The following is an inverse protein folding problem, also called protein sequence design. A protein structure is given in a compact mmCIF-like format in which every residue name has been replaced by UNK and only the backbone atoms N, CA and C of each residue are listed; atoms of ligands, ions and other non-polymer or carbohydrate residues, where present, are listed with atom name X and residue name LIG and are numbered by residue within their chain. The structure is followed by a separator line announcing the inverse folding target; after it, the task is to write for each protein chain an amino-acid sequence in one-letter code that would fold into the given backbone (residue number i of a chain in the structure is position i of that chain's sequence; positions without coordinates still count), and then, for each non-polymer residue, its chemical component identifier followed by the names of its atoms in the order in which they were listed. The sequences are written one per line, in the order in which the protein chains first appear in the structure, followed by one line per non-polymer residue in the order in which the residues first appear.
data_IF_487333982186
#
_entry.id   IF_487333982186
#
_cell.length_a   1.000
_cell.length_b   1.000
_cell.length_c   1.000
_cell.angle_alpha   90.00
_cell.angle_beta   90.00
_cell.angle_gamma   90.00
#
_symmetry.space_group_name_H-M   'P 1'
#
loop_
_entity.id
_entity.type
_entity.pdbx_description
1 polymer ?
#
# COMPACT_ATOMS: atom_id res chain seq x y z
N UNK A 1 -37.38 -66.37 -8.63
CA UNK A 1 -36.83 -65.82 -7.31
C UNK A 1 -36.69 -64.52 -8.13
N UNK A 2 -37.17 -63.39 -7.67
CA UNK A 2 -36.54 -61.80 -7.85
C UNK A 2 -35.84 -61.33 -7.17
N UNK A 3 -34.95 -60.49 -7.77
CA UNK A 3 -33.62 -59.89 -7.03
C UNK A 3 -34.51 -58.52 -6.92
N UNK A 4 -34.94 -57.84 -5.57
CA UNK A 4 -35.29 -56.37 -5.62
C UNK A 4 -34.13 -55.48 -4.98
N UNK A 5 -33.75 -54.76 -6.44
CA UNK A 5 -32.30 -53.55 -6.01
C UNK A 5 -32.97 -52.41 -4.90
N UNK A 6 -32.62 -52.85 -4.07
CA UNK A 6 -33.03 -51.34 -2.80
C UNK A 6 -31.73 -50.56 -3.22
N UNK A 7 -32.56 -49.61 -4.16
CA UNK A 7 -31.95 -47.76 -3.92
C UNK A 7 -31.88 -47.26 -2.88
N UNK A 8 -31.23 -47.07 -2.04
CA UNK A 8 -30.90 -46.35 -0.83
C UNK A 8 -31.21 -44.57 -1.61
N UNK A 9 -32.05 -44.21 -1.53
CA UNK A 9 -32.08 -42.79 -1.44
C UNK A 9 -30.94 -42.02 -0.66
N UNK A 10 -30.07 -41.66 -0.76
CA UNK A 10 -28.97 -40.71 -0.05
C UNK A 10 -29.58 -39.43 0.16
N UNK A 11 -30.30 -39.24 1.23
CA UNK A 11 -30.69 -37.63 1.47
C UNK A 11 -29.71 -37.09 1.18
N UNK A 12 -29.59 -36.06 0.51
CA UNK A 12 -28.80 -34.24 0.28
C UNK A 12 -29.11 -34.12 2.01
N UNK A 13 -27.34 -34.10 2.08
CA UNK A 13 -26.72 -33.19 2.77
C UNK A 13 -26.86 -31.88 2.28
N UNK A 14 -27.71 -31.01 2.84
CA UNK A 14 -27.61 -29.80 2.94
C UNK A 14 -26.34 -29.25 2.76
N UNK A 15 -25.70 -28.72 2.21
CA UNK A 15 -24.93 -27.92 2.05
C UNK A 15 -24.17 -26.88 3.12
N UNK A 16 -23.66 -26.64 3.93
CA UNK A 16 -24.31 -25.48 5.21
C UNK A 16 -24.06 -24.69 4.11
N UNK A 17 -24.74 -23.32 5.08
CA UNK A 17 -25.40 -22.45 4.29
C UNK A 17 -24.06 -21.40 4.04
N UNK A 18 -23.89 -21.11 3.14
CA UNK A 18 -22.39 -20.17 2.20
C UNK A 18 -22.74 -18.91 3.00
N UNK A 19 -21.80 -18.94 4.19
CA UNK A 19 -21.30 -17.62 4.90
C UNK A 19 -21.13 -16.62 3.59
N UNK A 20 -22.38 -15.89 3.18
CA UNK A 20 -21.85 -14.65 2.08
C UNK A 20 -21.06 -13.68 2.92
N UNK A 21 -20.04 -13.90 3.46
CA UNK A 21 -18.69 -12.59 4.07
C UNK A 21 -18.03 -12.09 2.99
N UNK A 22 -18.27 -10.87 2.55
CA UNK A 22 -17.64 -10.65 1.47
C UNK A 22 -16.11 -10.21 2.21
N UNK A 23 -15.05 -11.02 2.21
CA UNK A 23 -13.90 -10.90 2.95
C UNK A 23 -12.60 -9.63 2.41
N UNK A 24 -13.18 -8.71 1.32
CA UNK A 24 -12.71 -7.68 0.91
C UNK A 24 -13.50 -6.44 1.35
N UNK A 25 -14.69 -6.17 2.19
CA UNK A 25 -15.86 -5.06 2.96
C UNK A 25 -14.42 -4.73 4.24
N UNK A 26 -14.44 -3.15 3.85
CA UNK A 26 -13.86 -2.53 4.98
C UNK A 26 -14.69 -1.51 5.83
N UNK A 27 -16.13 -1.91 5.72
CA UNK A 27 -16.58 -0.80 6.81
C UNK A 27 -16.68 -1.41 8.09
N UNK A 28 -16.25 -0.05 8.52
CA UNK A 28 -15.69 0.38 9.98
C UNK A 28 -14.35 -0.01 10.41
N UNK A 29 -13.56 -0.34 9.28
CA UNK A 29 -12.03 -0.23 9.74
C UNK A 29 -11.60 1.48 9.28
N UNK A 30 -10.91 1.64 9.60
CA UNK A 30 -9.95 3.05 9.72
C UNK A 30 -8.97 2.61 9.24
N UNK A 31 -8.49 3.58 7.89
CA UNK A 31 -7.25 3.21 6.81
C UNK A 31 -6.42 4.90 7.15
N UNK A 32 -5.52 5.04 7.82
CA UNK A 32 -4.70 6.25 7.30
C UNK A 32 -3.41 6.08 6.56
N UNK A 33 -3.50 6.98 5.43
CA UNK A 33 -2.89 7.09 4.22
C UNK A 33 -1.43 8.23 4.36
N UNK A 34 -0.73 7.90 4.71
CA UNK A 34 0.63 8.60 4.53
C UNK A 34 1.67 9.14 2.94
N UNK A 35 1.55 10.10 2.66
CA UNK A 35 1.37 10.30 1.02
C UNK A 35 0.40 10.20 0.29
N UNK A 36 -0.93 10.28 0.75
CA UNK A 36 -2.14 10.25 0.55
C UNK A 36 -2.86 11.02 -0.36
N UNK A 37 -2.13 12.49 -0.53
CA UNK A 37 -3.05 13.58 -1.14
C UNK A 37 -2.20 13.76 -3.01
N UNK A 38 -1.87 12.84 -2.91
CA UNK A 38 -1.23 12.69 -4.97
C UNK A 38 -0.73 11.47 -5.27
N UNK A 39 -0.95 11.15 -6.83
CA UNK A 39 -0.56 9.88 -7.13
C UNK A 39 -0.98 8.76 -6.63
N UNK A 40 -0.42 7.45 -6.38
CA UNK A 40 0.12 6.40 -5.83
C UNK A 40 -1.26 6.19 -4.70
N UNK A 41 -0.10 7.20 -3.82
CA UNK A 41 -0.93 7.12 -2.24
C UNK A 41 -2.90 7.46 -1.77
N UNK A 42 -2.94 8.86 -3.28
CA UNK A 42 -4.30 9.13 -3.51
C UNK A 42 -5.66 8.14 -4.12
N UNK A 43 -4.82 7.34 -4.50
CA UNK A 43 -5.54 6.59 -5.92
C UNK A 43 -5.97 5.73 -4.85
N UNK A 44 -4.75 4.95 -3.81
CA UNK A 44 -5.37 3.95 -2.75
C UNK A 44 -6.34 4.05 -1.56
N UNK A 45 -5.95 5.75 -1.22
CA UNK A 45 -6.76 6.17 -0.24
C UNK A 45 -7.87 6.39 -0.51
N UNK A 46 -8.42 6.46 -1.82
CA UNK A 46 -10.13 6.72 -2.80
C UNK A 46 -10.48 4.97 -2.64
N UNK A 47 -9.50 4.48 -3.12
CA UNK A 47 -9.74 3.09 -3.39
C UNK A 47 -10.25 2.19 -2.32
N UNK A 48 -9.63 2.76 -0.70
CA UNK A 48 -10.00 2.16 0.50
C UNK A 48 -11.34 2.52 0.60
N UNK A 49 -11.75 3.99 0.62
CA UNK A 49 -12.27 4.79 0.61
C UNK A 49 -13.96 4.13 0.02
N UNK A 50 -13.35 3.42 -1.19
CA UNK A 50 -14.76 3.40 -1.83
C UNK A 50 -14.99 1.41 -1.63
N UNK A 51 -14.02 0.70 -0.68
CA UNK A 51 -14.16 -0.58 -0.27
C UNK A 51 -15.08 -0.21 1.24
N UNK A 52 -15.32 0.62 1.79
CA UNK A 52 -15.88 0.67 2.95
C UNK A 52 -15.01 1.78 4.15
N UNK A 53 -13.99 1.47 4.13
CA UNK A 53 -13.34 2.32 5.15
C UNK A 53 -13.61 3.65 5.02
N UNK A 54 -13.25 4.50 6.53
CA UNK A 54 -13.17 5.53 7.07
C UNK A 54 -12.04 5.90 6.86
N UNK A 55 -11.14 6.98 6.51
CA UNK A 55 -9.59 6.83 5.69
C UNK A 55 -9.43 8.62 6.00
N UNK A 56 -8.27 8.76 6.61
CA UNK A 56 -7.64 10.36 6.56
C UNK A 56 -6.40 9.71 6.01
N UNK A 57 -6.59 10.63 4.56
CA UNK A 57 -5.90 10.68 3.68
C UNK A 57 -4.84 12.31 3.93
N UNK A 58 -3.07 12.06 4.19
CA UNK A 58 -2.87 13.02 4.84
C UNK A 58 -1.31 13.23 3.91
N UNK A 59 -0.90 14.36 3.75
CA UNK A 59 0.85 14.90 3.37
C UNK A 59 1.05 15.91 3.75
N UNK A 60 1.98 16.85 3.29
CA UNK A 60 2.75 17.81 4.00
C UNK A 60 1.69 19.28 4.01
N UNK A 61 1.11 19.35 2.48
CA UNK A 61 0.38 20.25 2.15
C UNK A 61 -1.09 20.38 2.19
N UNK A 62 -1.55 21.50 2.98
CA UNK A 62 -2.58 21.25 3.62
C UNK A 62 -3.54 21.37 2.54
N UNK A 63 -3.64 22.49 1.57
CA UNK A 63 -4.71 22.50 0.75
C UNK A 63 -4.92 20.84 -0.25
N UNK A 64 -4.22 20.07 -0.58
CA UNK A 64 -4.34 19.33 -1.23
C UNK A 64 -4.65 18.09 -0.08
N UNK A 65 -4.49 18.20 1.32
CA UNK A 65 -5.47 17.31 2.51
C UNK A 65 -7.01 17.92 2.47
N UNK A 66 -7.11 18.67 1.81
CA UNK A 66 -8.54 19.30 2.22
C UNK A 66 -9.39 18.71 1.15
N UNK A 67 -8.73 18.86 -0.36
CA UNK A 67 -9.35 18.17 -1.85
C UNK A 67 -9.28 16.52 -1.88
N UNK A 68 -8.65 16.08 -1.25
CA UNK A 68 -9.17 14.60 -0.96
C UNK A 68 -9.78 14.55 0.17
N UNK A 69 -9.63 15.02 1.23
CA UNK A 69 -10.50 15.13 2.47
C UNK A 69 -11.98 14.69 1.83
N UNK A 70 -12.71 15.81 0.89
CA UNK A 70 -13.69 16.47 0.25
C UNK A 70 -13.96 15.26 -1.00
N UNK A 71 -13.01 14.94 -1.32
CA UNK A 71 -12.92 13.43 -1.99
C UNK A 71 -14.30 12.02 -1.09
N UNK A 72 -12.57 12.04 -0.01
CA UNK A 72 -13.46 10.77 0.99
C UNK A 72 -14.60 10.97 1.25
N UNK A 73 -15.44 12.47 1.50
CA UNK A 73 -16.50 12.61 1.91
C UNK A 73 -17.26 12.14 0.95
N UNK A 74 -17.51 12.71 -0.53
CA UNK A 74 -18.11 12.45 -1.35
C UNK A 74 -18.18 11.04 -1.50
N UNK A 75 -17.45 10.13 -0.99
CA UNK A 75 -17.58 8.42 -1.00
C UNK A 75 -18.24 8.08 0.14
N UNK A 76 -18.72 9.19 0.69
CA UNK A 76 -19.86 8.79 2.36
C UNK A 76 -19.33 8.27 3.25
N UNK A 77 -17.69 8.32 3.34
CA UNK A 77 -17.01 7.83 4.22
C UNK A 77 -16.07 9.20 5.26
N UNK A 78 -15.81 9.08 6.33
CA UNK A 78 -15.32 9.75 7.41
C UNK A 78 -14.48 9.92 7.30
N UNK A 79 -13.90 11.13 7.34
CA UNK A 79 -12.09 11.82 7.64
C UNK A 79 -12.01 12.11 8.44
N UNK A 80 -10.72 12.93 8.81
CA UNK A 80 -10.47 14.15 9.87
C UNK A 80 -9.20 15.00 7.90
N UNK A 81 -9.08 16.64 8.49
CA UNK A 81 -8.11 17.33 7.84
C UNK A 81 -6.83 17.56 8.69
N UNK A 82 -5.91 17.15 8.72
CA UNK A 82 -4.96 17.02 9.14
C UNK A 82 -2.89 16.63 8.43
N UNK A 83 -2.39 18.11 8.02
CA UNK A 83 -1.40 17.98 7.12
C UNK A 83 -0.07 16.87 8.11
N UNK A 84 0.20 15.85 7.51
CA UNK A 84 1.72 15.44 8.71
C UNK A 84 2.82 15.45 7.39
N UNK A 85 4.02 15.56 7.89
CA UNK A 85 5.23 15.32 8.10
C UNK A 85 6.45 13.71 8.11
N UNK A 86 6.17 12.64 7.25
CA UNK A 86 6.89 11.62 7.71
C UNK A 86 8.19 11.54 8.45
N UNK A 87 8.93 12.45 8.09
CA UNK A 87 10.34 12.99 8.62
C UNK A 87 10.35 13.42 9.80
N UNK A 88 8.85 14.33 10.61
CA UNK A 88 9.07 14.30 11.95
C UNK A 88 7.83 13.48 12.74
N UNK A 89 9.02 12.59 13.51
CA UNK A 89 8.26 12.26 14.57
C UNK A 89 6.88 12.68 15.58
N UNK A 90 7.06 13.81 15.77
CA UNK A 90 6.28 14.35 16.59
C UNK A 90 4.54 15.02 15.47
N UNK A 91 4.32 15.16 14.48
CA UNK A 91 4.20 15.06 13.36
C UNK A 91 3.21 14.11 13.40
N UNK A 92 3.72 12.64 13.07
CA UNK A 92 3.10 11.65 13.23
C UNK A 92 2.56 11.44 14.41
N UNK A 93 2.59 11.41 15.95
CA UNK A 93 2.21 11.64 17.00
C UNK A 93 1.04 11.99 16.76
N UNK A 94 1.19 13.39 16.46
CA UNK A 94 -0.52 14.41 16.47
C UNK A 94 -1.11 13.88 15.31
N UNK A 95 -1.06 13.20 14.59
CA UNK A 95 -2.02 12.77 13.24
C UNK A 95 -2.65 11.02 14.27
N UNK A 96 -1.40 10.86 14.69
CA UNK A 96 -2.02 9.39 15.24
C UNK A 96 -3.17 9.57 16.25
N UNK A 97 -2.80 10.54 17.58
CA UNK A 97 -3.69 11.23 18.40
C UNK A 97 -4.63 11.65 17.93
N UNK A 98 -4.86 12.21 16.23
CA UNK A 98 -6.13 13.01 16.10
C UNK A 98 -7.07 12.05 15.14
N UNK A 99 -6.18 10.60 14.57
CA UNK A 99 -7.42 9.85 14.30
C UNK A 99 -7.71 8.93 15.52
N UNK A 100 -7.35 8.59 16.33
CA UNK A 100 -7.59 7.89 17.97
C UNK A 100 -8.61 8.56 18.18
N UNK A 101 -8.46 10.14 18.58
CA UNK A 101 -10.06 11.34 19.06
C UNK A 101 -11.02 10.80 18.14
N UNK A 102 -10.98 11.06 16.83
CA UNK A 102 -12.07 10.93 15.88
C UNK A 102 -12.43 10.01 15.30
N UNK A 103 -12.02 8.92 15.80
CA UNK A 103 -12.34 7.18 14.92
C UNK A 103 -12.22 6.12 16.06
N UNK A 104 -11.96 6.18 17.34
CA UNK A 104 -11.41 5.93 18.30
C UNK A 104 -10.28 4.14 17.99
N UNK A 105 -9.86 3.89 16.67
CA UNK A 105 -9.93 2.69 16.42
C UNK A 105 -8.52 3.68 15.35
N UNK A 106 -7.49 2.47 14.83
CA UNK A 106 -6.43 2.58 13.61
C UNK A 106 -6.41 1.53 13.16
N UNK A 107 -7.04 0.29 11.92
CA UNK A 107 -7.05 -0.85 11.13
C UNK A 107 -5.60 -0.86 10.24
N UNK A 108 -5.83 0.24 9.59
CA UNK A 108 -5.27 0.05 8.55
C UNK A 108 -4.02 1.31 8.15
N UNK A 109 -2.81 1.26 8.20
CA UNK A 109 -2.02 2.20 8.04
C UNK A 109 -1.38 1.98 6.13
N UNK A 110 -0.93 2.79 5.63
CA UNK A 110 -0.67 3.30 3.82
C UNK A 110 0.40 4.17 4.10
N UNK A 111 1.67 3.41 3.96
CA UNK A 111 2.80 4.38 4.12
C UNK A 111 3.50 4.93 2.44
N UNK A 112 2.56 5.62 1.65
CA UNK A 112 2.81 5.68 0.34
C UNK A 112 3.78 7.40 0.60
N UNK A 113 4.17 7.56 1.48
CA UNK A 113 5.17 8.84 1.11
C UNK A 113 6.55 8.37 0.32
N UNK A 114 6.99 9.11 -0.25
CA UNK A 114 8.35 9.20 -0.88
C UNK A 114 8.68 10.24 -1.70
N UNK A 115 9.93 10.08 -2.06
CA UNK A 115 10.86 10.91 -2.87
C UNK A 115 11.80 10.45 -3.76
N UNK A 116 12.35 11.08 -4.76
CA UNK A 116 13.02 10.57 -5.86
C UNK A 116 14.35 11.39 -5.84
N UNK A 117 15.40 11.15 -6.91
CA UNK A 117 16.30 12.43 -7.89
C UNK A 117 16.91 11.63 -8.42
N UNK A 118 16.65 12.05 -9.65
CA UNK A 118 17.58 11.63 -10.81
C UNK A 118 18.50 12.04 -11.11
N UNK A 119 19.83 11.50 -10.19
CA UNK A 119 21.22 11.79 -10.98
C UNK A 119 22.65 10.88 -10.72
N UNK A 120 23.43 11.25 -11.90
CA UNK A 120 24.80 10.32 -11.72
C UNK A 120 25.35 10.47 -10.15
N UNK A 121 25.61 8.98 -10.08
CA UNK A 121 25.90 8.69 -8.15
C UNK A 121 27.07 9.75 -7.93
N UNK A 122 28.24 9.45 -8.68
CA UNK A 122 29.72 10.88 -8.68
C UNK A 122 28.92 12.39 -8.28
N UNK A 123 27.80 12.69 -8.70
CA UNK A 123 27.43 13.95 -8.21
C UNK A 123 26.29 13.91 -7.27
N UNK A 124 26.08 13.05 -7.10
CA UNK A 124 25.06 12.67 -6.00
C UNK A 124 25.33 13.73 -4.56
N UNK A 125 24.62 14.51 -4.50
CA UNK A 125 24.95 15.36 -2.56
C UNK A 125 24.65 14.13 -1.76
N UNK A 126 25.41 14.83 -0.31
CA UNK A 126 24.82 14.15 0.82
C UNK A 126 23.75 14.46 1.02
N UNK A 127 23.61 15.96 0.93
CA UNK A 127 22.06 16.17 1.28
C UNK A 127 20.86 15.30 0.45
N UNK A 128 20.83 15.42 -0.86
CA UNK A 128 19.88 14.88 -1.59
C UNK A 128 19.93 13.31 -0.99
N UNK A 129 20.78 12.48 -0.65
CA UNK A 129 20.93 11.00 -0.09
C UNK A 129 20.26 11.23 1.02
N UNK A 130 20.29 11.72 1.85
CA UNK A 130 19.71 11.66 3.16
C UNK A 130 18.33 12.38 3.05
N UNK A 131 18.17 13.42 2.42
CA UNK A 131 16.60 13.66 2.38
C UNK A 131 15.90 12.24 1.43
N UNK A 132 16.24 11.45 0.80
CA UNK A 132 15.58 10.37 -0.45
C UNK A 132 15.41 9.11 1.23
N UNK A 133 16.27 9.15 1.75
CA UNK A 133 16.48 8.21 2.63
C UNK A 133 15.77 8.36 3.67
N UNK A 134 15.83 9.61 4.25
CA UNK A 134 14.79 9.91 5.54
C UNK A 134 13.34 9.61 5.30
N UNK A 135 12.99 10.09 4.31
CA UNK A 135 11.56 10.30 3.57
C UNK A 135 11.10 8.90 3.32
N UNK A 136 12.06 8.32 2.61
CA UNK A 136 11.50 6.24 1.98
C UNK A 136 11.57 6.05 3.03
N UNK A 137 12.74 5.88 3.62
CA UNK A 137 13.13 4.47 4.52
C UNK A 137 12.54 5.00 5.75
N UNK A 138 13.35 6.14 6.45
CA UNK A 138 13.57 6.63 8.24
C UNK A 138 11.87 6.61 8.51
N UNK A 139 11.00 7.25 7.57
CA UNK A 139 10.09 7.86 7.64
C UNK A 139 9.33 7.41 7.61
N UNK A 140 9.41 5.68 6.89
CA UNK A 140 8.54 4.31 7.00
C UNK A 140 8.75 3.76 8.08
N UNK A 141 9.99 3.71 8.70
CA UNK A 141 9.48 3.08 9.53
C UNK A 141 9.28 3.91 11.01
N UNK A 142 9.25 5.05 11.19
CA UNK A 142 8.72 6.07 12.09
C UNK A 142 7.71 5.75 12.29
N UNK A 143 6.37 5.86 10.88
CA UNK A 143 5.11 5.75 10.72
C UNK A 143 4.92 4.52 10.98
N UNK A 144 5.77 3.27 10.67
CA UNK A 144 5.01 2.03 11.06
C UNK A 144 5.18 1.62 12.42
N UNK A 145 6.16 2.51 13.70
CA UNK A 145 6.38 2.49 14.48
C UNK A 145 5.48 3.30 15.75
N UNK A 146 5.17 3.82 15.01
CA UNK A 146 4.20 5.08 15.93
C UNK A 146 2.56 4.51 15.59
N UNK A 147 2.34 3.82 14.17
CA UNK A 147 1.39 3.46 14.05
C UNK A 147 0.64 1.98 14.75
N UNK A 148 1.65 1.49 15.04
CA UNK A 148 1.96 -0.15 15.52
C UNK A 148 1.45 0.11 16.99
N UNK A 149 1.65 0.97 17.74
CA UNK A 149 1.27 1.08 19.34
C UNK A 149 -0.33 0.74 19.35
N UNK A 150 -1.21 1.78 18.94
CA UNK A 150 -2.40 1.30 19.17
C UNK A 150 -2.80 -0.06 18.14
N UNK A 151 -2.24 -0.28 17.06
CA UNK A 151 -2.92 -1.62 16.54
C UNK A 151 -1.98 -2.70 17.57
N UNK A 152 -1.28 -2.97 18.04
CA UNK A 152 -0.68 -4.18 18.98
C UNK A 152 -1.64 -4.35 20.28
N UNK A 153 -1.47 -2.55 20.58
CA UNK A 153 -2.80 -2.52 21.88
C UNK A 153 -4.36 -2.91 21.39
N UNK A 154 -4.52 -3.26 19.96
CA UNK A 154 -6.10 -3.67 19.66
C UNK A 154 -5.86 -4.93 19.43
N UNK A 155 -4.77 -5.89 19.00
CA UNK A 155 -4.47 -7.51 18.69
C UNK A 155 -4.88 -7.66 17.14
N UNK A 156 -5.01 -6.12 16.21
CA UNK A 156 -5.64 -6.68 14.91
C UNK A 156 -4.90 -5.13 14.40
N UNK A 157 -3.81 -5.30 12.81
CA UNK A 157 -3.86 -4.23 12.33
C UNK A 157 -3.04 -4.77 10.92
N UNK A 158 -3.06 -3.89 10.42
CA UNK A 158 -2.52 -4.13 8.80
C UNK A 158 -1.67 -2.61 8.18
N UNK A 159 -0.77 -3.17 8.11
CA UNK A 159 0.11 -2.08 7.78
C UNK A 159 0.33 -2.57 6.19
N UNK A 160 0.66 -1.71 5.33
CA UNK A 160 1.13 -1.77 3.91
C UNK A 160 1.60 -0.57 3.57
N UNK A 161 3.59 -1.05 3.12
CA UNK A 161 4.37 -0.01 2.62
C UNK A 161 4.29 -0.29 0.92
N UNK A 162 4.71 1.04 0.55
CA UNK A 162 4.69 0.86 -1.13
C UNK A 162 6.43 0.93 -1.19
N UNK A 163 6.75 -0.30 -1.51
CA UNK A 163 7.82 -0.34 -2.26
C UNK A 163 8.03 0.06 -3.83
N UNK A 164 9.01 -0.66 -4.76
CA UNK A 164 9.40 -0.43 -5.90
C UNK A 164 9.64 -1.83 -6.84
N UNK A 165 9.83 -1.62 -8.16
CA UNK A 165 10.76 -2.40 -8.58
C UNK A 165 12.22 -2.12 -8.47
N UNK A 166 12.03 -1.08 -7.84
CA UNK A 166 13.69 -0.57 -7.63
C UNK A 166 14.23 -1.60 -5.90
N UNK A 167 13.22 -2.19 -5.33
CA UNK A 167 13.39 -3.06 -4.30
C UNK A 167 14.07 -4.74 -4.65
N UNK A 168 13.66 -4.89 -6.06
CA UNK A 168 14.63 -6.08 -6.56
C UNK A 168 15.62 -5.67 -7.78
N UNK A 169 15.46 -4.70 -8.70
CA UNK A 169 16.44 -4.03 -9.69
C UNK A 169 16.67 -2.67 -9.53
N UNK A 170 18.05 -2.36 -9.70
CA UNK A 170 18.78 -1.34 -9.76
C UNK A 170 18.40 -0.36 -11.25
N UNK A 171 18.05 0.83 -11.19
CA UNK A 171 17.46 1.62 -12.02
C UNK A 171 18.69 2.69 -12.06
N UNK A 172 18.78 2.70 -13.43
CA UNK A 172 20.34 4.54 -13.64
C UNK A 172 19.79 5.29 -13.39
N UNK A 173 20.75 5.83 -12.89
CA UNK A 173 20.79 7.17 -11.91
C UNK A 173 20.15 7.45 -10.84
N UNK A 174 19.17 6.58 -10.00
CA UNK A 174 18.50 6.43 -9.05
C UNK A 174 19.08 5.62 -7.66
N UNK A 175 20.29 5.89 -7.09
CA UNK A 175 20.80 4.97 -6.61
C UNK A 175 20.40 4.92 -5.01
N UNK A 176 20.21 6.40 -4.57
CA UNK A 176 19.39 6.56 -3.04
C UNK A 176 18.14 6.04 -3.25
N UNK A 177 17.01 6.24 -4.23
CA UNK A 177 15.39 5.56 -4.35
C UNK A 177 15.97 4.61 -4.42
N UNK A 178 17.08 3.32 -5.19
CA UNK A 178 17.07 1.81 -5.14
C UNK A 178 17.30 1.38 -4.04
N UNK A 179 18.27 2.23 -2.68
CA UNK A 179 19.05 1.69 -1.84
C UNK A 179 17.42 1.65 -0.74
N UNK A 180 16.56 2.89 -0.71
CA UNK A 180 15.61 3.08 0.04
C UNK A 180 14.46 2.32 -0.38
N UNK A 181 14.39 1.56 -1.23
CA UNK A 181 13.14 0.75 -1.76
C UNK A 181 13.59 -0.28 -1.40
N UNK A 182 14.70 -1.09 -1.54
CA UNK A 182 15.52 -2.15 -1.16
C UNK A 182 15.01 -2.19 0.73
N UNK A 183 15.45 -1.40 1.18
CA UNK A 183 15.14 -1.53 2.55
C UNK A 183 14.07 -1.72 3.24
N UNK A 184 12.94 -0.72 2.43
CA UNK A 184 11.70 -1.00 2.88
C UNK A 184 11.05 -2.28 2.65
N UNK A 185 11.85 -2.93 2.00
CA UNK A 185 11.25 -4.87 1.79
C UNK A 185 11.97 -5.42 2.49
N UNK A 186 12.66 -5.13 2.80
CA UNK A 186 13.45 -5.78 4.57
C UNK A 186 12.99 -5.88 5.40
N UNK A 187 12.71 -4.21 5.51
CA UNK A 187 12.09 -3.51 6.92
C UNK A 187 10.39 -4.32 6.64
N UNK A 188 9.74 -4.43 5.72
CA UNK A 188 8.69 -4.88 5.73
C UNK A 188 8.57 -6.07 6.33
N UNK A 189 9.49 -7.12 5.90
CA UNK A 189 9.41 -8.45 6.15
C UNK A 189 10.02 -8.70 7.88
N UNK A 190 10.36 -7.91 8.33
CA UNK A 190 11.29 -7.87 9.61
C UNK A 190 10.24 -7.18 10.67
N UNK A 191 9.52 -6.35 10.53
CA UNK A 191 8.64 -6.15 11.34
C UNK A 191 6.96 -6.85 11.36
N UNK A 192 6.85 -7.62 9.89
CA UNK A 192 6.15 -8.73 10.05
C UNK A 192 6.13 -10.07 10.85
N UNK A 193 7.68 -10.15 10.94
CA UNK A 193 7.64 -11.39 11.88
C UNK A 193 7.78 -10.93 13.22
N UNK A 194 7.95 -9.74 13.41
CA UNK A 194 8.19 -9.42 14.78
C UNK A 194 6.66 -9.59 15.45
N UNK A 195 5.72 -8.77 14.40
CA UNK A 195 4.57 -8.17 15.15
C UNK A 195 2.87 -9.77 14.81
N UNK A 196 3.73 -10.57 13.92
CA UNK A 196 2.67 -11.33 13.34
C UNK A 196 1.55 -11.90 14.52
N UNK A 197 2.93 -12.72 16.02
CA UNK A 197 1.62 -13.38 16.68
C UNK A 197 1.07 -12.11 17.80
N UNK A 198 1.18 -10.95 17.45
CA UNK A 198 -0.07 -9.58 18.08
C UNK A 198 -0.47 -9.35 17.52
N UNK A 199 -1.35 -9.84 16.35
CA UNK A 199 -1.97 -9.63 15.18
C UNK A 199 -1.98 -8.97 14.30
N UNK A 200 -1.17 -8.21 13.94
CA UNK A 200 -0.55 -7.09 13.28
C UNK A 200 0.41 -7.81 12.23
N UNK A 201 -0.24 -7.28 10.68
CA UNK A 201 0.37 -7.69 10.04
C UNK A 201 0.69 -6.80 8.89
N UNK A 202 1.87 -6.90 8.47
CA UNK A 202 2.59 -5.94 7.13
C UNK A 202 3.20 -6.64 5.97
N UNK A 203 2.85 -5.94 5.17
CA UNK A 203 3.13 -6.02 3.83
C UNK A 203 3.12 -5.17 2.39
N UNK A 204 4.22 -5.00 1.52
CA UNK A 204 4.20 -4.32 0.69
C UNK A 204 3.13 -4.34 -0.39
N UNK A 205 3.10 -3.25 -1.30
CA UNK A 205 3.21 -3.10 -3.02
C UNK A 205 4.00 -2.92 -3.30
N UNK A 206 4.42 -3.54 -4.41
CA UNK A 206 5.82 -3.22 -5.46
C UNK A 206 5.07 -2.77 -6.60
N UNK A 207 4.70 -1.50 -7.14
CA UNK A 207 4.13 -0.62 -8.37
C UNK A 207 5.50 -1.12 -9.47
N UNK A 208 4.70 -1.55 -10.18
CA UNK A 208 5.63 -1.06 -11.88
C UNK A 208 5.41 0.49 -11.92
N UNK A 209 5.29 0.69 -13.46
CA UNK A 209 5.71 1.77 -13.93
C UNK A 209 3.96 2.31 -14.27
N UNK A 210 3.59 3.18 -13.26
CA UNK A 210 2.40 4.03 -13.16
C UNK A 210 2.07 5.63 -14.02
N UNK A 211 1.40 5.73 -14.84
CA UNK A 211 1.56 7.24 -15.23
C UNK A 211 0.92 8.18 -13.54
N UNK A 212 1.63 8.84 -13.49
CA UNK A 212 1.72 9.81 -12.39
C UNK A 212 2.30 11.34 -12.58
N UNK A 213 1.27 12.18 -12.56
CA UNK A 213 2.33 13.83 -12.63
C UNK A 213 3.65 13.83 -12.35
N UNK A 214 4.24 13.10 -11.55
CA UNK A 214 5.68 12.97 -11.29
C UNK A 214 6.54 12.90 -12.21
N UNK A 215 6.19 11.72 -13.00
CA UNK A 215 6.78 10.64 -13.92
C UNK A 215 6.65 11.06 -15.27
N UNK A 216 5.20 11.66 -15.84
CA UNK A 216 4.89 12.11 -16.75
C UNK A 216 5.59 12.32 -18.14
N UNK A 217 7.11 13.45 -18.01
CA UNK A 217 8.23 13.59 -18.39
C UNK A 217 8.51 12.37 -19.15
N UNK A 218 9.35 11.91 -18.40
CA UNK A 218 10.19 10.59 -17.89
C UNK A 218 9.03 9.57 -19.19
N UNK A 219 8.21 9.16 -18.99
CA UNK A 219 6.83 8.21 -19.54
C UNK A 219 7.44 9.08 -21.33
N UNK A 220 7.46 9.98 -21.95
CA UNK A 220 7.61 10.43 -23.18
C UNK A 220 8.73 10.24 -23.73
N UNK A 221 10.00 10.11 -22.93
CA UNK A 221 11.22 10.00 -23.06
C UNK A 221 11.71 8.77 -24.20
N UNK A 222 13.11 8.24 -24.28
CA UNK A 222 13.30 7.15 -24.66
C UNK A 222 13.32 6.40 -23.82
N UNK A 223 13.71 6.46 -21.85
CA UNK A 223 13.79 5.77 -21.13
C UNK A 223 12.35 5.51 -20.98
N UNK A 224 11.34 5.64 -21.13
CA UNK A 224 9.96 5.43 -21.10
C UNK A 224 9.77 4.60 -21.81
N UNK A 225 10.28 4.49 -23.45
CA UNK A 225 9.75 3.23 -24.50
C UNK A 225 10.66 2.46 -24.01
N UNK A 226 11.98 2.26 -23.85
CA UNK A 226 12.57 1.06 -22.92
C UNK A 226 11.63 0.46 -21.61
N UNK A 227 11.26 1.75 -20.87
CA UNK A 227 10.26 1.10 -19.78
C UNK A 227 9.16 0.17 -20.17
N UNK A 228 8.67 0.71 -21.71
CA UNK A 228 7.65 0.06 -21.71
C UNK A 228 7.73 -1.56 -22.60
N UNK A 229 8.90 -1.18 -23.50
CA UNK A 229 9.05 -2.36 -24.30
C UNK A 229 9.61 -4.09 -23.64
N UNK A 230 10.19 -3.53 -21.65
CA UNK A 230 10.25 -4.21 -21.31
C UNK A 230 9.11 -4.95 -20.51
N UNK A 231 8.13 -3.86 -20.27
CA UNK A 231 6.82 -4.58 -19.72
C UNK A 231 5.70 -5.40 -20.71
N UNK A 232 5.52 -6.59 -20.27
CA UNK A 232 5.18 -7.52 -21.14
C UNK A 232 3.61 -7.43 -21.53
N UNK A 233 2.62 -6.66 -20.66
CA UNK A 233 1.59 -5.79 -21.16
C UNK A 233 1.46 -4.54 -21.92
N UNK A 234 2.53 -4.56 -22.49
CA UNK A 234 2.97 -3.60 -23.55
C UNK A 234 2.26 -2.34 -23.24
N UNK A 235 2.42 -1.65 -21.89
CA UNK A 235 1.81 -0.79 -21.33
C UNK A 235 1.71 -0.53 -20.07
N UNK A 236 1.58 0.99 -19.81
CA UNK A 236 1.76 1.45 -18.04
C UNK A 236 0.54 1.12 -17.18
N UNK A 237 0.78 0.64 -16.33
CA UNK A 237 -0.26 1.00 -15.37
C UNK A 237 -0.89 1.94 -15.33
N UNK A 238 -2.16 2.09 -15.01
CA UNK A 238 -3.31 2.88 -14.25
C UNK A 238 -3.61 2.85 -12.95
N UNK A 239 -3.34 3.93 -12.30
CA UNK A 239 -3.37 4.11 -10.57
C UNK A 239 -4.41 3.45 -9.75
N UNK A 240 -5.24 2.78 -10.43
CA UNK A 240 -6.72 2.00 -10.39
C UNK A 240 -6.59 0.77 -9.72
N UNK A 241 -5.43 0.31 -10.83
CA UNK A 241 -5.22 -1.04 -10.54
C UNK A 241 -4.09 -1.39 -10.03
N UNK A 242 -3.89 -0.51 -8.69
CA UNK A 242 -3.21 -1.08 -7.71
C UNK A 242 -4.11 -0.91 -6.20
N UNK A 243 -5.27 -0.63 -6.66
CA UNK A 243 -6.87 -0.35 -5.48
C UNK A 243 -6.89 -1.71 -5.51
N UNK A 244 -6.86 -3.19 -6.18
CA UNK A 244 -7.17 -4.07 -5.68
C UNK A 244 -5.96 -4.87 -5.07
N UNK A 245 -5.14 -4.95 -4.85
CA UNK A 245 -3.72 -5.37 -4.22
C UNK A 245 -4.11 -4.41 -2.29
N UNK A 246 -4.45 -3.33 -2.81
CA UNK A 246 -4.71 -2.57 -1.91
C UNK A 246 -5.44 -2.73 -0.62
N UNK A 247 -6.62 -3.13 -1.40
CA UNK A 247 -7.86 -3.94 -0.77
C UNK A 247 -7.60 -5.07 -0.06
N UNK A 248 -7.06 -5.99 -0.88
CA UNK A 248 -6.33 -7.17 -0.64
C UNK A 248 -5.86 -7.11 0.44
N UNK A 249 -4.73 -6.83 0.75
CA UNK A 249 -4.06 -6.46 1.94
C UNK A 249 -4.22 -5.75 3.45
N UNK A 250 -5.61 -5.00 2.80
CA UNK A 250 -6.01 -4.00 3.82
C UNK A 250 -7.44 -5.27 4.66
N UNK A 251 -7.93 -5.91 3.94
CA UNK A 251 -8.65 -7.07 4.60
C UNK A 251 -8.61 -8.36 4.85
N UNK A 252 -9.84 -8.70 5.42
CA UNK A 252 -9.86 -10.17 6.04
C UNK A 252 -9.26 -11.06 4.90
N UNK A 253 -9.72 -10.84 3.33
CA UNK A 253 -8.84 -11.76 2.50
C UNK A 253 -7.62 -12.38 2.62
N UNK A 254 -6.84 -11.38 3.46
CA UNK A 254 -5.23 -11.78 3.56
C UNK A 254 -4.59 -12.03 5.24
N UNK A 255 -6.06 -12.51 6.12
CA UNK A 255 -5.49 -13.34 7.39
C UNK A 255 -4.43 -14.00 7.59
N UNK A 256 -3.81 -14.87 6.35
CA UNK A 256 -2.83 -15.41 6.68
C UNK A 256 -1.67 -14.99 5.82
N UNK A 257 -1.55 -13.62 5.20
CA UNK A 257 -0.49 -13.26 4.63
C UNK A 257 0.10 -11.86 5.30
N UNK A 258 1.43 -12.11 5.63
CA UNK A 258 2.09 -11.13 6.26
C UNK A 258 3.85 -11.29 5.59
N UNK A 259 4.52 -10.01 5.59
CA UNK A 259 5.61 -9.94 5.62
C UNK A 259 5.68 -10.32 3.32
N UNK A 260 4.86 -9.73 3.11
CA UNK A 260 4.72 -10.56 1.40
C UNK A 260 4.93 -9.34 0.81
N UNK A 261 5.32 -9.20 -0.25
CA UNK A 261 5.41 -7.80 -1.13
C UNK A 261 5.34 -8.55 -2.62
N UNK A 262 3.89 -7.94 -2.39
CA UNK A 262 2.54 -7.97 -3.96
C UNK A 262 3.04 -7.03 -5.13
N UNK A 263 3.41 -7.65 -6.50
CA UNK A 263 4.25 -7.16 -7.25
C UNK A 263 2.73 -6.65 -8.25
N UNK A 264 2.64 -5.37 -9.11
CA UNK A 264 1.28 -5.03 -9.66
C UNK A 264 2.29 -4.25 -10.87
N UNK A 265 2.82 -4.69 -11.74
CA UNK A 265 3.66 -4.31 -13.02
C UNK A 265 3.40 -4.50 -13.98
N UNK A 266 2.55 -5.02 -14.34
CA UNK A 266 2.34 -5.56 -15.99
C UNK A 266 3.06 -7.11 -16.42
N UNK A 267 3.73 -7.62 -15.40
CA UNK A 267 4.78 -8.57 -15.76
C UNK A 267 6.59 -8.32 -15.91
N UNK A 268 6.49 -7.00 -15.45
CA UNK A 268 8.22 -6.40 -15.76
C UNK A 268 9.23 -7.28 -14.91
N UNK A 269 8.71 -7.69 -13.78
CA UNK A 269 9.72 -8.71 -12.89
C UNK A 269 10.36 -9.55 -13.29
N UNK A 270 8.55 -10.55 -13.86
CA UNK A 270 8.59 -11.82 -14.22
C UNK A 270 9.41 -12.23 -15.77
N UNK A 271 9.61 -10.98 -16.46
CA UNK A 271 10.00 -10.84 -17.66
C UNK A 271 11.46 -11.22 -17.47
N UNK A 272 11.93 -12.35 -18.40
CA UNK A 272 13.19 -12.46 -19.23
C UNK A 272 13.56 -11.48 -20.44
N UNK A 273 13.19 -12.26 -21.35
CA UNK A 273 13.26 -11.44 -23.02
C UNK A 273 11.50 -11.25 -22.95
N UNK A 274 10.94 -10.13 -23.90
CA UNK A 274 10.10 -9.97 -24.34
C UNK A 274 10.18 -10.09 -25.54
N UNK A 275 9.42 -10.56 -26.58
CA UNK A 275 9.04 -10.90 -27.86
C UNK A 275 8.46 -9.31 -28.15
#
# INVERSE_FOLDING_TARGET
MGIACIIRRRTRQELPAIIEVDPFNLSGRVAVVLGGTSGIGRTLALGLAGAGADVVATGRRAALVNDVAAEIEACGRRTIRQACDVTDTGSLVALRDACLRAFNRIDILVSAAGATTRVPTLEMSDADWHRIIDTNLTGTMRACRVFAEPMLAQGDGRMITVASLSSFLGFFEVAAYTASKAAVAGLTRALAVEWATRGVRVNAIVPGVFKTDLNRALLKSLRGAELLSRTPMKRFGRLEELIGAAVFLASDASTFVTGQLIVVDGGFLASGVNQ
#
